data_IF_584358147034
#
_entry.id   IF_584358147034
#
_cell.length_a   1.000
_cell.length_b   1.000
_cell.length_c   1.000
_cell.angle_alpha   90.00
_cell.angle_beta   90.00
_cell.angle_gamma   90.00
#
_symmetry.space_group_name_H-M   'P 1'
#
loop_
_entity.id
_entity.type
_entity.pdbx_description
1 polymer ?
#
# COMPACT_ATOMS: atom_id res chain seq x y z
N UNK A 1 -4.90 -5.86 -8.66
CA UNK A 1 -5.02 -7.14 -9.10
C UNK A 1 -3.20 -7.33 -10.65
N UNK A 2 -3.12 -8.26 -11.00
CA UNK A 2 -2.34 -8.39 -12.08
C UNK A 2 -2.74 -7.75 -13.01
N UNK A 3 -2.24 -6.20 -13.37
CA UNK A 3 -2.45 -5.35 -14.51
C UNK A 3 -2.44 -6.18 -15.96
N UNK A 4 -1.54 -7.18 -16.38
CA UNK A 4 -1.42 -7.64 -17.13
C UNK A 4 -3.00 -8.94 -17.57
N UNK A 5 -3.15 -9.71 -16.81
CA UNK A 5 -4.17 -10.58 -16.83
C UNK A 5 -5.35 -10.35 -15.42
N UNK A 6 -5.48 -9.99 -15.03
CA UNK A 6 -6.31 -9.56 -13.77
C UNK A 6 -6.46 -10.76 -12.94
N UNK A 7 -5.35 -11.59 -12.52
CA UNK A 7 -5.32 -12.60 -11.28
C UNK A 7 -4.68 -11.74 -9.71
N UNK A 8 -5.56 -12.45 -8.57
CA UNK A 8 -5.27 -12.07 -7.80
C UNK A 8 -4.30 -12.55 -7.14
N UNK A 9 -2.74 -12.51 -7.62
CA UNK A 9 -1.80 -13.06 -7.38
C UNK A 9 -0.53 -11.53 -7.31
N UNK A 10 -1.12 -10.41 -7.09
CA UNK A 10 -0.38 -9.33 -6.87
C UNK A 10 0.52 -9.38 -5.28
N UNK A 11 -0.03 -9.23 -4.68
CA UNK A 11 0.65 -9.40 -3.50
C UNK A 11 0.87 -11.33 -3.06
N UNK A 12 2.30 -10.78 -2.61
CA UNK A 12 2.88 -11.91 -1.66
C UNK A 12 2.87 -12.21 -0.14
N UNK A 13 2.77 -11.05 0.25
CA UNK A 13 3.02 -10.90 1.78
C UNK A 13 2.01 -9.68 1.70
N UNK A 14 1.45 -9.61 3.57
CA UNK A 14 0.27 -8.56 3.73
C UNK A 14 0.98 -7.13 3.17
N UNK A 15 2.01 -6.46 3.17
CA UNK A 15 2.08 -4.91 2.39
C UNK A 15 3.20 -5.59 0.94
N UNK A 16 3.13 -6.73 0.90
CA UNK A 16 4.64 -6.65 0.08
C UNK A 16 3.98 -7.77 -1.56
N UNK A 17 4.59 -6.26 -2.68
CA UNK A 17 4.20 -6.49 -4.10
C UNK A 17 5.20 -8.39 -4.17
N UNK A 18 4.50 -8.87 -4.84
CA UNK A 18 5.04 -10.12 -5.34
C UNK A 18 6.24 -9.94 -7.03
N UNK A 19 7.81 -10.88 -6.18
CA UNK A 19 8.41 -10.17 -7.69
C UNK A 19 7.73 -10.58 -8.96
N UNK A 20 7.07 -11.67 -9.01
CA UNK A 20 6.56 -11.85 -10.38
C UNK A 20 4.65 -12.53 -10.25
N UNK A 21 4.06 -12.74 -11.50
CA UNK A 21 2.95 -12.91 -11.36
C UNK A 21 3.19 -14.52 -11.64
N UNK A 22 2.41 -15.21 -10.76
CA UNK A 22 2.14 -16.54 -10.29
C UNK A 22 1.02 -17.16 -11.70
N UNK A 23 0.19 -16.01 -12.50
CA UNK A 23 -0.25 -17.16 -13.33
C UNK A 23 -0.09 -16.28 -14.60
N UNK A 24 0.74 -15.66 -15.32
CA UNK A 24 1.04 -14.84 -16.30
C UNK A 24 2.57 -14.53 -16.66
N UNK A 25 3.19 -15.09 -15.27
CA UNK A 25 4.78 -14.50 -15.39
C UNK A 25 5.23 -12.91 -15.63
N UNK A 26 3.88 -12.16 -15.57
CA UNK A 26 5.00 -10.84 -15.53
C UNK A 26 5.97 -10.34 -14.75
N UNK A 27 6.74 -9.79 -14.86
CA UNK A 27 7.61 -9.00 -13.45
C UNK A 27 7.36 -7.58 -13.20
N UNK A 28 6.42 -8.29 -12.37
CA UNK A 28 6.18 -7.02 -11.25
C UNK A 28 7.95 -5.91 -10.43
N UNK A 29 8.90 -6.55 -10.20
CA UNK A 29 10.16 -6.06 -9.73
C UNK A 29 10.47 -5.28 -10.53
N UNK A 30 10.11 -4.87 -11.77
CA UNK A 30 10.83 -4.11 -13.07
C UNK A 30 10.27 -3.03 -12.61
N UNK A 31 9.40 -2.94 -12.30
CA UNK A 31 8.48 -1.56 -11.98
C UNK A 31 8.51 -0.74 -10.54
N UNK A 32 8.96 -2.17 -9.68
CA UNK A 32 8.55 -1.49 -7.87
C UNK A 32 9.86 -0.70 -7.79
N UNK A 33 10.02 0.59 -8.20
CA UNK A 33 11.64 0.96 -8.15
C UNK A 33 11.39 1.70 -6.88
N UNK A 34 12.19 0.78 -5.79
CA UNK A 34 12.84 1.00 -4.05
C UNK A 34 11.33 2.02 -3.27
N UNK A 35 11.49 1.35 -2.31
CA UNK A 35 10.07 1.64 -1.06
C UNK A 35 10.74 2.99 -0.71
N UNK A 36 11.36 3.99 -1.46
CA UNK A 36 11.66 5.43 -0.72
C UNK A 36 10.72 6.19 0.15
N UNK A 37 9.22 6.05 -1.07
CA UNK A 37 8.08 6.79 -0.69
C UNK A 37 7.20 6.04 0.82
N UNK A 38 7.75 4.38 0.90
CA UNK A 38 6.85 3.58 2.05
C UNK A 38 7.04 4.40 2.99
N UNK A 39 7.90 4.05 3.66
CA UNK A 39 8.19 5.37 4.68
C UNK A 39 7.55 6.78 5.26
N UNK A 40 8.36 7.62 3.99
CA UNK A 40 6.87 8.41 4.05
C UNK A 40 5.10 8.04 4.26
N UNK A 41 4.64 7.46 3.85
CA UNK A 41 3.54 6.88 3.98
C UNK A 41 2.80 6.58 5.22
N UNK A 42 3.77 5.75 5.39
CA UNK A 42 3.84 5.02 6.72
C UNK A 42 3.70 6.37 7.92
N UNK A 43 4.43 7.09 8.12
CA UNK A 43 4.76 8.54 9.11
C UNK A 43 3.17 9.06 8.44
N UNK A 44 3.19 9.60 7.73
CA UNK A 44 1.63 10.39 7.02
C UNK A 44 0.81 10.03 7.88
N UNK A 45 0.50 8.45 8.12
CA UNK A 45 -0.29 7.57 8.81
C UNK A 45 -0.62 7.44 10.00
N UNK A 46 0.70 7.32 10.46
CA UNK A 46 0.85 7.80 11.81
C UNK A 46 0.38 8.66 12.03
N UNK A 47 0.29 9.78 11.57
CA UNK A 47 0.14 11.48 12.21
C UNK A 47 -1.62 11.55 12.16
N UNK A 48 -2.22 11.35 11.36
CA UNK A 48 -3.60 11.10 10.73
C UNK A 48 -4.44 10.12 12.14
N UNK A 49 -3.67 8.94 12.43
CA UNK A 49 -3.90 8.09 13.46
C UNK A 49 -3.76 8.57 14.98
N UNK A 50 -2.69 9.74 14.95
CA UNK A 50 -2.53 10.10 16.00
C UNK A 50 -4.20 11.19 16.43
N UNK A 51 -3.16 12.19 15.61
CA UNK A 51 -4.56 13.22 15.49
C UNK A 51 -5.90 12.70 15.98
N UNK A 52 -6.18 11.67 15.13
CA UNK A 52 -7.69 11.17 15.47
C UNK A 52 -7.50 10.89 17.02
N UNK A 53 -6.85 9.62 17.49
CA UNK A 53 -6.73 9.59 18.69
C UNK A 53 -6.31 10.24 19.68
N UNK A 54 -5.85 11.65 19.83
CA UNK A 54 -5.82 12.81 20.66
C UNK A 54 -7.39 13.24 20.61
N UNK A 55 -8.39 13.32 19.80
CA UNK A 55 -9.36 14.24 19.52
C UNK A 55 -10.16 13.04 19.90
N UNK A 56 -10.48 12.23 20.01
CA UNK A 56 -11.21 10.48 20.80
C UNK A 56 -10.83 10.72 22.13
N UNK A 57 -10.07 10.67 22.69
CA UNK A 57 -9.40 11.11 24.08
C UNK A 57 -10.00 11.77 24.88
N UNK A 58 -9.87 13.30 23.76
CA UNK A 58 -10.22 14.72 24.16
C UNK A 58 -12.04 14.35 24.74
N UNK A 59 -12.46 13.84 23.23
CA UNK A 59 -14.72 13.91 23.53
C UNK A 59 -14.91 12.48 24.76
N UNK A 60 -14.21 11.56 24.64
CA UNK A 60 -14.44 10.75 25.35
C UNK A 60 -14.44 10.23 26.55
N UNK A 61 -13.07 10.05 26.95
CA UNK A 61 -12.05 9.92 28.31
C UNK A 61 -12.52 8.63 28.31
N UNK A 62 -11.95 7.89 27.07
CA UNK A 62 -12.14 6.20 26.70
C UNK A 62 -11.15 5.82 28.25
N UNK A 63 -11.68 4.60 28.80
CA UNK A 63 -10.50 4.05 29.20
C UNK A 63 -9.14 3.13 28.90
N UNK A 64 -8.22 3.51 29.13
CA UNK A 64 -6.11 3.30 29.07
C UNK A 64 -6.51 1.49 28.05
N UNK A 65 -7.31 0.72 28.52
CA UNK A 65 -7.36 -0.59 28.30
C UNK A 65 -8.31 -0.75 26.66
N UNK A 66 -9.29 -0.34 26.51
CA UNK A 66 -10.11 0.08 25.41
C UNK A 66 -9.30 1.31 24.78
N UNK A 67 -8.63 2.01 24.77
CA UNK A 67 -7.76 2.60 24.38
C UNK A 67 -6.98 1.98 22.66
N UNK A 68 -6.33 1.10 24.05
CA UNK A 68 -5.39 0.52 23.31
C UNK A 68 -5.81 -0.48 22.96
N UNK A 69 -6.63 -1.77 23.07
CA UNK A 69 -7.28 -3.02 22.19
C UNK A 69 -7.80 -2.46 20.99
N UNK A 70 -8.28 -0.94 21.10
CA UNK A 70 -9.21 -0.28 19.86
C UNK A 70 -7.90 -0.06 18.71
N UNK A 71 -6.76 1.14 19.35
CA UNK A 71 -6.07 1.40 18.52
C UNK A 71 -4.84 0.41 17.84
N UNK A 72 -4.30 -0.77 18.88
CA UNK A 72 -3.55 -2.05 17.73
C UNK A 72 -3.73 -2.38 17.24
N UNK A 73 -5.37 -2.70 16.34
CA UNK A 73 -5.22 -3.37 15.21
C UNK A 73 -5.93 -2.22 14.59
N UNK A 74 -6.39 -0.80 14.85
CA UNK A 74 -6.50 -0.26 13.60
C UNK A 74 -5.25 0.53 13.24
N UNK A 75 -4.23 0.72 14.01
CA UNK A 75 -2.81 1.04 13.57
C UNK A 75 -2.27 0.18 12.19
N UNK A 76 -1.97 -1.24 12.83
CA UNK A 76 -1.56 -2.47 12.00
C UNK A 76 -2.58 -2.71 10.74
N UNK A 77 -3.88 -2.21 10.41
CA UNK A 77 -4.78 -2.33 9.52
C UNK A 77 -4.57 -1.21 8.53
N UNK A 78 -4.68 -0.26 8.98
CA UNK A 78 -4.33 1.11 8.53
C UNK A 78 -2.99 1.51 7.87
N UNK A 79 -2.11 0.73 8.72
CA UNK A 79 -0.85 0.50 7.73
C UNK A 79 -0.45 0.03 6.68
N UNK A 80 -1.49 -1.34 6.93
CA UNK A 80 -1.04 -1.94 6.34
C UNK A 80 -1.93 -2.19 4.51
N UNK A 81 -3.03 -1.65 4.86
CA UNK A 81 -3.91 -1.06 3.80
C UNK A 81 -3.40 0.05 3.14
N UNK A 82 -2.96 1.10 4.03
CA UNK A 82 -2.39 2.01 3.18
C UNK A 82 -1.10 1.77 2.49
N UNK A 83 -0.20 1.19 2.60
CA UNK A 83 0.96 0.75 2.23
C UNK A 83 0.89 0.03 0.94
N UNK A 84 -0.57 -0.99 1.30
CA UNK A 84 -1.11 -2.09 -0.35
C UNK A 84 -1.64 -1.04 -1.36
N UNK A 85 -2.65 0.22 -0.61
CA UNK A 85 -2.96 1.05 -2.26
C UNK A 85 -2.29 1.57 -2.29
N UNK A 86 -1.01 2.80 -1.53
CA UNK A 86 0.10 2.84 -2.25
C UNK A 86 1.12 2.22 -3.18
N UNK A 87 1.17 1.02 -2.99
CA UNK A 87 1.81 0.27 -3.92
C UNK A 87 1.20 -0.59 -5.04
N UNK A 88 0.12 -0.22 -4.88
CA UNK A 88 -0.77 -0.88 -5.96
C UNK A 88 -0.76 0.62 -7.17
N UNK A 89 -1.30 1.76 -6.51
CA UNK A 89 -1.02 2.62 -7.25
C UNK A 89 0.40 2.75 -8.19
N UNK A 90 1.04 2.86 -7.08
CA UNK A 90 2.48 3.34 -8.20
C UNK A 90 2.87 2.48 -8.90
N UNK A 91 2.50 0.76 -8.84
CA UNK A 91 2.95 -0.26 -9.83
C UNK A 91 2.14 -0.09 -11.08
N UNK A 92 0.67 0.67 -10.94
CA UNK A 92 -0.04 0.60 -12.19
C UNK A 92 -0.07 1.95 -13.12
N UNK A 93 0.48 3.12 -12.38
CA UNK A 93 0.90 4.26 -12.82
C UNK A 93 2.46 3.81 -13.73
N UNK A 94 2.95 2.90 -12.90
CA UNK A 94 4.68 2.57 -13.59
C UNK A 94 4.26 1.48 -14.85
N UNK A 95 3.17 0.96 -14.84
CA UNK A 95 2.70 -0.37 -15.60
C UNK A 95 1.90 0.67 -17.20
N UNK A 96 1.27 1.61 -16.93
CA UNK A 96 1.23 2.62 -17.68
C UNK A 96 2.24 3.46 -18.67
N UNK A 97 2.98 3.88 -18.31
CA UNK A 97 4.30 4.51 -18.62
C UNK A 97 5.13 3.56 -19.27
N UNK A 98 5.61 1.81 -18.83
CA UNK A 98 6.07 1.71 -19.82
C UNK A 98 5.39 0.90 -20.82
N UNK A 99 3.87 1.00 -20.97
CA UNK A 99 3.69 0.29 -22.27
C UNK A 99 3.60 1.77 -23.44
N UNK A 100 3.37 2.86 -22.88
CA UNK A 100 3.36 4.35 -23.51
C UNK A 100 4.60 3.95 -24.54
N UNK A 101 5.67 3.90 -23.35
CA UNK A 101 7.38 3.77 -23.91
C UNK A 101 7.36 2.63 -25.10
N UNK A 102 6.89 1.86 -24.63
CA UNK A 102 6.86 0.51 -25.89
C UNK A 102 5.63 1.12 -27.29
N UNK A 103 5.08 1.65 -27.05
CA UNK A 103 4.46 2.12 -28.12
C UNK A 103 4.64 3.41 -29.03
N UNK A 104 5.83 3.94 -28.42
CA UNK A 104 6.53 4.83 -29.19
C UNK A 104 7.35 4.28 -30.03
N UNK A 105 7.70 3.19 -29.52
CA UNK A 105 9.40 2.11 -30.33
C UNK A 105 8.74 1.85 -31.66
N UNK A 106 7.90 1.51 -32.15
CA UNK A 106 7.33 1.26 -33.21
C UNK A 106 7.11 2.16 -34.42
N UNK A 107 8.13 1.39 -35.48
CA UNK A 107 8.28 2.47 -36.36
C UNK A 107 7.32 2.64 -37.93
#
# INVERSE_FOLDING_TARGET
MCPHCGAKTLFGAPAQIADHCRACGYDFASIERGGRLAGLVTIIVAVILCAIALGLDALFRLPIALQFAMWAPLTVGGVLYALRFYKTLFLYAGYERQREGASDKEP
#
